data_IF_817092132167
#
_entry.id   IF_817092132167
#
_cell.length_a   1.000
_cell.length_b   1.000
_cell.length_c   1.000
_cell.angle_alpha   90.00
_cell.angle_beta   90.00
_cell.angle_gamma   90.00
#
_symmetry.space_group_name_H-M   'P 1'
#
loop_
_entity.id
_entity.type
_entity.pdbx_description
1 polymer ?
#
# COMPACT_ATOMS: atom_id res chain seq x y z
N UNK A 1 11.77 42.04 43.32
CA UNK A 1 11.18 42.44 42.10
C UNK A 1 9.17 42.27 42.34
N UNK A 2 8.97 43.83 42.25
CA UNK A 2 7.89 44.10 42.76
C UNK A 2 6.36 43.54 42.54
N UNK A 3 5.37 42.63 43.55
CA UNK A 3 4.63 42.02 43.10
C UNK A 3 3.43 42.48 42.06
N UNK A 4 3.64 44.04 41.56
CA UNK A 4 2.93 44.28 39.79
C UNK A 4 3.29 43.90 39.31
N UNK A 5 4.75 43.65 38.60
CA UNK A 5 5.37 43.01 37.61
C UNK A 5 5.16 41.21 37.60
N UNK A 6 4.92 41.00 38.38
CA UNK A 6 4.25 39.39 38.80
C UNK A 6 2.92 38.91 37.86
N UNK A 7 2.09 39.97 38.34
CA UNK A 7 0.65 40.18 37.91
C UNK A 7 0.65 39.98 36.59
N UNK A 8 1.50 41.35 36.26
CA UNK A 8 1.49 41.88 34.51
C UNK A 8 1.84 40.72 33.48
N UNK A 9 3.22 39.80 34.21
CA UNK A 9 3.98 38.82 33.51
C UNK A 9 2.87 37.75 33.64
N UNK A 10 1.72 37.47 34.56
CA UNK A 10 0.98 36.00 34.19
C UNK A 10 -0.25 36.26 33.21
N UNK A 11 -0.59 37.43 33.58
CA UNK A 11 -1.59 38.27 32.33
C UNK A 11 -1.09 38.26 31.15
N UNK A 12 0.24 38.16 30.54
CA UNK A 12 1.05 38.31 29.21
C UNK A 12 0.72 36.90 28.67
N UNK A 13 1.19 36.00 29.56
CA UNK A 13 1.11 34.39 29.38
C UNK A 13 0.09 33.88 29.33
N UNK A 14 -0.90 34.35 30.06
CA UNK A 14 -2.06 33.78 29.76
C UNK A 14 -2.88 34.21 28.07
N UNK A 15 -2.64 35.26 27.61
CA UNK A 15 -2.98 36.03 26.56
C UNK A 15 -1.98 35.21 25.13
N UNK A 16 -0.87 35.13 25.47
CA UNK A 16 -0.05 34.41 24.63
C UNK A 16 -0.57 32.40 24.67
N UNK A 17 -1.05 32.08 25.68
CA UNK A 17 -1.41 30.22 25.64
C UNK A 17 -2.46 30.88 24.97
N UNK A 18 -3.59 31.58 25.55
CA UNK A 18 -4.84 31.42 24.54
C UNK A 18 -4.77 31.99 22.97
N UNK A 19 -3.78 32.97 22.56
CA UNK A 19 -3.99 33.26 21.36
C UNK A 19 -2.85 32.08 20.38
N UNK A 20 -1.90 30.95 20.82
CA UNK A 20 -1.44 29.88 20.58
C UNK A 20 -2.48 28.64 20.64
N UNK A 21 -4.00 28.88 21.44
CA UNK A 21 -4.87 27.87 21.61
C UNK A 21 -5.87 28.07 20.53
N UNK A 22 -5.79 29.19 20.26
CA UNK A 22 -6.65 29.88 19.09
C UNK A 22 -5.84 29.49 17.83
N UNK A 23 -4.83 29.79 17.31
CA UNK A 23 -3.66 29.41 16.42
C UNK A 23 -4.15 28.01 15.64
N UNK A 24 -3.61 26.80 17.14
CA UNK A 24 -4.41 25.69 16.70
C UNK A 24 -5.34 25.06 16.75
N UNK A 25 -6.70 25.74 17.02
CA UNK A 25 -7.78 25.42 16.33
C UNK A 25 -8.18 25.48 15.12
N UNK A 26 -7.84 26.77 14.57
CA UNK A 26 -7.41 27.17 13.33
C UNK A 26 -6.99 26.92 12.90
N UNK A 27 -6.02 26.07 12.81
CA UNK A 27 -4.75 25.05 11.94
C UNK A 27 -5.65 23.65 12.12
N UNK A 28 -5.94 23.68 12.78
CA UNK A 28 -7.04 21.64 12.73
C UNK A 28 -8.18 21.79 12.02
N UNK A 29 -8.65 23.79 11.86
CA UNK A 29 -10.09 23.73 11.30
C UNK A 29 -9.76 23.89 10.13
N UNK A 30 -8.66 24.05 9.50
CA UNK A 30 -8.30 24.79 8.55
C UNK A 30 -7.74 23.27 7.78
N UNK A 31 -6.85 22.35 8.57
CA UNK A 31 -6.75 21.18 7.87
C UNK A 31 -7.75 20.27 7.91
N UNK A 32 -9.03 20.38 8.03
CA UNK A 32 -9.98 19.60 8.09
C UNK A 32 -10.91 20.20 6.80
N UNK A 33 -11.17 21.33 6.54
CA UNK A 33 -11.70 21.31 5.85
C UNK A 33 -10.73 21.54 4.05
N UNK A 34 -9.75 22.10 4.04
CA UNK A 34 -8.59 21.52 3.05
C UNK A 34 -8.04 20.17 2.81
N UNK A 35 -8.88 19.13 3.87
CA UNK A 35 -7.98 17.20 3.24
C UNK A 35 -9.28 16.97 3.07
N UNK A 36 -10.75 17.24 3.06
CA UNK A 36 -11.45 16.59 2.68
C UNK A 36 -12.10 17.15 1.37
N UNK A 37 -11.14 16.52 0.04
CA UNK A 37 -12.34 16.89 -1.26
C UNK A 37 -13.69 16.02 -1.18
N UNK A 38 -14.66 16.62 -1.48
CA UNK A 38 -15.77 15.69 -1.56
C UNK A 38 -15.96 15.15 -2.84
N UNK A 39 -15.54 14.33 -2.84
CA UNK A 39 -15.78 13.38 -3.81
C UNK A 39 -17.05 12.16 -3.36
N UNK A 40 -17.72 12.38 -4.40
CA UNK A 40 -19.73 11.93 -4.52
C UNK A 40 -19.47 10.91 -3.79
N UNK A 41 -20.38 10.47 -2.42
CA UNK A 41 -20.39 9.31 -1.63
C UNK A 41 -20.39 8.04 -2.81
N UNK A 42 -22.15 8.79 -3.56
CA UNK A 42 -22.88 7.98 -4.56
C UNK A 42 -21.85 6.34 -5.12
N UNK A 43 -20.76 7.55 -6.18
CA UNK A 43 -19.48 6.66 -6.63
C UNK A 43 -18.42 6.13 -5.74
N UNK A 44 -18.02 6.90 -4.50
CA UNK A 44 -16.88 6.05 -3.61
C UNK A 44 -17.79 4.69 -2.88
N UNK A 45 -19.41 4.61 -2.82
CA UNK A 45 -19.57 3.06 -2.57
C UNK A 45 -19.60 2.47 -4.14
N UNK A 46 -19.27 2.70 -4.79
CA UNK A 46 -19.28 1.69 -5.82
C UNK A 46 -18.00 1.36 -6.48
N UNK A 47 -16.66 1.98 -5.38
CA UNK A 47 -15.18 1.68 -5.75
C UNK A 47 -15.44 0.58 -4.57
N UNK A 48 -15.64 -1.00 -4.72
CA UNK A 48 -15.12 -1.54 -4.29
C UNK A 48 -13.69 -2.23 -4.59
N UNK A 49 -13.04 -0.94 -3.83
CA UNK A 49 -11.34 -1.24 -4.99
C UNK A 49 -10.97 -2.89 -4.52
N UNK A 50 -11.00 -3.52 -5.91
CA UNK A 50 -10.32 -5.03 -5.78
C UNK A 50 -8.78 -4.89 -5.55
N UNK A 51 -8.52 -5.33 -4.55
CA UNK A 51 -6.65 -5.01 -4.06
C UNK A 51 -5.75 -6.58 -4.04
N UNK A 52 -4.94 -6.21 -4.99
CA UNK A 52 -3.98 -7.63 -5.25
C UNK A 52 -2.61 -7.15 -5.32
N UNK A 53 -1.81 -8.50 -5.05
CA UNK A 53 -0.29 -7.82 -5.31
C UNK A 53 0.42 -8.71 -6.16
N UNK A 54 1.80 -8.35 -6.62
CA UNK A 54 2.23 -9.14 -7.63
C UNK A 54 3.78 -9.92 -6.63
N UNK A 55 3.83 -11.09 -7.29
CA UNK A 55 5.21 -11.30 -6.46
C UNK A 55 6.18 -12.53 -7.42
N UNK A 56 7.39 -12.47 -6.63
CA UNK A 56 8.58 -13.28 -7.42
C UNK A 56 9.55 -13.66 -6.41
N UNK A 57 10.35 -14.42 -6.90
CA UNK A 57 11.79 -14.67 -5.65
C UNK A 57 12.23 -13.38 -4.77
N UNK A 58 11.80 -12.96 -5.18
CA UNK A 58 12.10 -10.73 -4.38
C UNK A 58 11.51 -10.73 -3.36
N UNK A 59 10.58 -11.83 -3.19
CA UNK A 59 9.36 -11.72 -2.22
C UNK A 59 9.28 -13.22 -1.21
N UNK A 60 10.82 -13.14 -0.96
CA UNK A 60 10.67 -14.93 -0.35
C UNK A 60 10.39 -15.59 0.72
N UNK A 61 9.97 -14.80 1.85
CA UNK A 61 9.01 -14.47 3.21
C UNK A 61 7.76 -13.71 3.18
N UNK A 62 6.82 -14.36 3.03
CA UNK A 62 5.16 -14.22 3.08
C UNK A 62 5.16 -14.81 4.24
N UNK A 63 3.89 -13.83 4.99
CA UNK A 63 3.27 -13.82 6.31
C UNK A 63 1.83 -14.20 5.67
N UNK A 64 1.44 -15.20 4.76
CA UNK A 64 0.36 -15.64 4.23
C UNK A 64 -0.68 -15.39 5.41
N UNK A 65 -0.78 -15.88 6.50
CA UNK A 65 -1.63 -15.20 7.40
C UNK A 65 -2.10 -13.85 7.79
N UNK A 66 -1.08 -12.85 7.40
CA UNK A 66 -1.33 -12.12 7.72
C UNK A 66 -1.85 -11.24 5.86
N UNK A 67 -1.46 -11.19 5.39
CA UNK A 67 -1.62 -11.20 3.30
C UNK A 67 -3.07 -11.80 3.38
N UNK A 68 -3.19 -13.11 3.00
CA UNK A 68 -4.66 -13.23 2.31
C UNK A 68 -5.71 -12.68 3.16
N UNK A 69 -6.16 -11.88 4.29
CA UNK A 69 -7.35 -11.35 4.63
C UNK A 69 -7.44 -9.62 3.86
N UNK A 70 -6.17 -9.46 3.02
CA UNK A 70 -5.90 -8.24 3.26
C UNK A 70 -5.54 -7.97 1.63
N UNK A 71 -5.76 -9.32 0.66
CA UNK A 71 -5.81 -9.20 -0.80
C UNK A 71 -6.53 -10.07 -1.33
N UNK A 72 -7.26 -9.67 -2.92
CA UNK A 72 -8.32 -10.50 -3.33
C UNK A 72 -7.82 -10.84 -4.34
N UNK A 73 -6.60 -10.90 -5.18
CA UNK A 73 -5.96 -11.82 -5.75
C UNK A 73 -4.61 -11.81 -5.65
N UNK A 74 -3.76 -12.53 -5.85
CA UNK A 74 -2.45 -12.61 -6.09
C UNK A 74 -1.39 -12.77 -7.91
N UNK A 75 -0.91 -12.13 -8.39
CA UNK A 75 0.04 -12.48 -9.65
C UNK A 75 1.38 -13.12 -9.12
N UNK A 76 1.79 -14.41 -9.82
CA UNK A 76 2.96 -15.40 -9.56
C UNK A 76 4.05 -15.00 -10.70
N UNK A 77 5.38 -14.64 -10.40
CA UNK A 77 6.29 -14.90 -11.82
C UNK A 77 6.47 -16.00 -11.77
N UNK A 78 6.53 -16.97 -12.84
CA UNK A 78 6.60 -18.35 -13.17
C UNK A 78 7.62 -18.24 -13.87
N UNK A 79 8.12 -17.52 -15.50
CA UNK A 79 9.76 -17.65 -15.58
C UNK A 79 10.21 -16.60 -15.74
N UNK A 80 11.39 -16.09 -16.56
CA UNK A 80 11.98 -14.63 -16.87
C UNK A 80 12.90 -15.17 -18.19
N UNK A 81 12.79 -14.77 -19.78
CA UNK A 81 13.45 -15.58 -20.52
C UNK A 81 12.80 -17.04 -20.75
N UNK A 82 13.85 -17.13 -21.87
CA UNK A 82 13.72 -18.62 -22.64
C UNK A 82 14.03 -19.91 -21.69
N UNK A 83 14.59 -19.97 -20.30
CA UNK A 83 15.31 -20.86 -19.80
C UNK A 83 14.93 -20.50 -18.64
N UNK A 84 15.03 -19.43 -17.62
CA UNK A 84 14.49 -19.30 -16.16
C UNK A 84 13.36 -19.39 -15.78
N UNK A 85 13.33 -20.37 -14.56
CA UNK A 85 11.95 -20.49 -13.88
C UNK A 85 12.05 -20.03 -12.57
N UNK A 86 11.42 -19.17 -11.73
CA UNK A 86 11.25 -18.11 -10.59
C UNK A 86 11.30 -19.47 -9.78
N UNK A 87 12.52 -19.27 -8.55
CA UNK A 87 12.62 -20.66 -7.51
C UNK A 87 11.37 -20.71 -6.62
N UNK A 88 10.83 -19.98 -6.44
CA UNK A 88 9.78 -19.72 -5.74
C UNK A 88 8.25 -19.75 -6.45
N UNK A 89 8.36 -20.16 -7.74
CA UNK A 89 7.06 -20.00 -8.26
C UNK A 89 5.95 -21.07 -7.71
N UNK A 90 6.67 -21.86 -7.29
CA UNK A 90 5.59 -23.53 -7.37
C UNK A 90 5.74 -23.48 -5.48
N UNK A 91 6.16 -22.79 -4.67
CA UNK A 91 5.73 -22.33 -3.56
C UNK A 91 4.74 -21.26 -3.05
N UNK A 92 5.09 -20.11 -3.80
CA UNK A 92 3.89 -19.18 -3.91
C UNK A 92 2.63 -19.55 -4.70
N UNK A 93 2.64 -20.09 -5.45
CA UNK A 93 1.54 -21.23 -5.25
C UNK A 93 0.64 -21.78 -5.15
N UNK A 94 1.50 -22.56 -4.03
CA UNK A 94 0.83 -23.47 -3.45
C UNK A 94 0.51 -22.66 -2.18
N UNK A 95 1.21 -21.97 -1.87
CA UNK A 95 0.57 -21.07 -0.17
C UNK A 95 -0.55 -20.17 -0.88
N UNK A 96 -0.93 -19.55 -1.78
CA UNK A 96 -2.18 -18.87 -2.61
C UNK A 96 -3.16 -19.98 -3.00
N UNK A 97 -3.01 -21.01 -3.22
CA UNK A 97 -4.60 -21.98 -3.29
C UNK A 97 -4.50 -22.40 -1.96
N UNK A 98 -3.40 -22.95 -1.15
CA UNK A 98 -3.93 -23.41 0.17
C UNK A 98 -4.60 -22.18 1.09
N UNK A 99 -4.74 -20.57 0.61
CA UNK A 99 -5.51 -20.11 1.19
C UNK A 99 -6.19 -19.78 0.50
N UNK A 100 -6.89 -20.46 -1.08
CA UNK A 100 -8.02 -19.95 -1.77
C UNK A 100 -7.90 -18.65 -1.76
N UNK A 101 -6.85 -18.46 -2.50
CA UNK A 101 -6.64 -16.21 -3.19
C UNK A 101 -6.51 -16.99 -4.82
N UNK A 102 -7.56 -16.28 -5.40
CA UNK A 102 -7.59 -16.02 -6.71
C UNK A 102 -5.74 -16.01 -7.42
N UNK A 103 -5.19 -16.87 -8.20
CA UNK A 103 -3.91 -16.89 -8.79
C UNK A 103 -4.03 -16.15 -10.19
N UNK A 104 -3.18 -15.17 -10.45
CA UNK A 104 -2.95 -15.03 -11.47
C UNK A 104 -0.74 -15.50 -11.57
N UNK A 105 -0.72 -16.02 -13.27
CA UNK A 105 0.78 -16.46 -13.45
C UNK A 105 1.21 -15.52 -14.44
N UNK A 106 2.34 -14.93 -14.24
CA UNK A 106 2.96 -13.84 -15.34
C UNK A 106 4.64 -14.66 -15.86
N UNK A 107 4.62 -13.80 -17.14
CA UNK A 107 6.50 -13.99 -17.68
C UNK A 107 6.93 -12.76 -17.58
N UNK A 108 8.39 -12.61 -17.47
CA UNK A 108 9.04 -11.45 -17.07
C UNK A 108 9.76 -11.55 -18.40
N UNK A 109 9.23 -10.91 -19.48
CA UNK A 109 9.72 -11.07 -21.12
C UNK A 109 11.23 -10.27 -20.96
N UNK A 110 12.10 -10.59 -21.62
CA UNK A 110 13.80 -10.42 -22.43
C UNK A 110 13.78 -10.01 -23.59
N UNK A 111 14.11 -8.68 -23.87
CA UNK A 111 13.70 -8.13 -25.28
C UNK A 111 14.75 -8.71 -26.29
N UNK A 112 15.94 -8.99 -25.37
CA UNK A 112 17.32 -9.48 -26.72
C UNK A 112 16.75 -10.82 -27.11
N UNK A 113 15.57 -12.01 -26.64
CA UNK A 113 15.41 -13.11 -25.95
C UNK A 113 14.33 -13.59 -27.67
N UNK A 114 14.36 -15.08 -28.30
CA UNK A 114 13.03 -14.75 -29.33
C UNK A 114 12.05 -14.81 -28.50
N UNK A 115 10.78 -14.00 -28.34
CA UNK A 115 9.85 -14.25 -28.04
C UNK A 115 8.59 -15.49 -28.08
N UNK A 116 8.84 -15.77 -29.25
CA UNK A 116 8.19 -17.46 -29.20
C UNK A 116 8.68 -18.76 -28.31
N UNK A 117 10.13 -18.62 -28.37
CA UNK A 117 10.76 -19.49 -27.51
C UNK A 117 10.33 -19.14 -25.61
N UNK A 118 10.65 -18.00 -25.61
CA UNK A 118 9.95 -17.06 -24.14
C UNK A 118 8.56 -17.82 -23.82
N UNK A 119 7.74 -17.80 -24.58
CA UNK A 119 6.15 -18.38 -24.62
C UNK A 119 6.09 -19.51 -24.29
N UNK A 120 6.62 -20.79 -25.08
CA UNK A 120 7.32 -21.90 -24.96
C UNK A 120 7.41 -22.30 -24.03
N UNK A 121 8.71 -21.14 -23.34
CA UNK A 121 8.91 -21.70 -21.87
C UNK A 121 8.14 -21.91 -20.74
N UNK A 122 6.89 -20.41 -21.12
CA UNK A 122 6.09 -20.13 -20.10
C UNK A 122 5.26 -20.80 -19.99
N UNK A 123 4.83 -21.41 -21.14
CA UNK A 123 3.67 -22.56 -21.16
C UNK A 123 4.26 -23.69 -20.85
N UNK A 124 5.23 -24.47 -21.01
CA UNK A 124 5.97 -25.47 -20.39
C UNK A 124 6.43 -25.37 -18.88
N UNK A 125 6.17 -24.18 -17.90
CA UNK A 125 6.10 -23.98 -16.83
C UNK A 125 5.08 -24.06 -15.94
N UNK A 126 3.92 -23.75 -16.47
CA UNK A 126 2.88 -23.89 -15.96
C UNK A 126 1.88 -25.50 -15.89
#
# INVERSE_FOLDING_TARGET
MSKKNRFKRKHILSIVIGLSLVGVLLFVSFRERHFSPNFDIIELKKINTINGIDISRYQAHINWEKVAPQIDFVFIRATSGKRYVDPLFEEHYSNAKDKNIPIGVYHYFIFHQNGLEQAQHFLQTL
#
